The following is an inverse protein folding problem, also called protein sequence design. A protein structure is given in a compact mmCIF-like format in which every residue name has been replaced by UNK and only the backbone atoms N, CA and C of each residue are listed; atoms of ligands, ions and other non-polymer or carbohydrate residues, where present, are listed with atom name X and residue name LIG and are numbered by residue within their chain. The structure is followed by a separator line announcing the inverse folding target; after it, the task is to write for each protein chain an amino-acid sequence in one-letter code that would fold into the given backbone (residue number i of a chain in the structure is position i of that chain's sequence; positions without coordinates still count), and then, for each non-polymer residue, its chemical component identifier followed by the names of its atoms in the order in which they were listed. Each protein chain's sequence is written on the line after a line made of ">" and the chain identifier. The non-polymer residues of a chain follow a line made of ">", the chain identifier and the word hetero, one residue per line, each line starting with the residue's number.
data_IF_831679934465
#
_entry.id   IF_831679934465
#
_cell.length_a   1.000
_cell.length_b   1.000
_cell.length_c   1.000
_cell.angle_alpha   90.00
_cell.angle_beta   90.00
_cell.angle_gamma   90.00
#
_symmetry.space_group_name_H-M   'P 1'
#
loop_
_entity.id
_entity.type
_entity.pdbx_description
1 polymer ?
#
# COMPACT_ATOMS: atom_id res chain seq x y z
N UNK A 1 -4.32 0.42 -10.37
CA UNK A 1 -2.87 -0.99 -10.78
C UNK A 1 -1.51 -0.16 -11.08
N UNK A 2 -1.87 1.28 -11.51
CA UNK A 2 -0.29 1.85 -12.08
C UNK A 2 -0.13 2.81 -10.71
N UNK A 3 -1.01 3.21 -10.19
CA UNK A 3 -0.77 4.20 -8.54
C UNK A 3 -0.72 3.02 -7.91
N UNK A 4 -0.82 1.49 -7.45
CA UNK A 4 -0.67 1.13 -6.30
C UNK A 4 0.50 0.46 -6.39
N UNK A 5 1.38 0.35 -7.52
CA UNK A 5 2.59 -0.02 -7.85
C UNK A 5 3.39 1.06 -7.77
N UNK A 6 3.37 2.26 -8.58
CA UNK A 6 4.31 4.05 -7.86
C UNK A 6 4.25 4.34 -6.33
N UNK A 7 3.26 4.06 -5.68
CA UNK A 7 3.10 4.05 -4.26
C UNK A 7 4.05 3.40 -3.66
N UNK A 8 3.59 1.60 -3.83
CA UNK A 8 4.57 0.53 -3.10
C UNK A 8 6.00 1.05 -3.53
N UNK A 9 6.77 2.10 -4.40
CA UNK A 9 8.04 2.14 -4.68
C UNK A 9 8.53 3.14 -4.19
N UNK A 10 7.60 4.09 -4.29
CA UNK A 10 7.77 5.38 -3.29
C UNK A 10 7.73 5.11 -1.93
N UNK A 11 7.25 4.56 -1.00
CA UNK A 11 7.27 3.68 0.02
C UNK A 11 8.59 3.16 0.35
N UNK A 12 9.45 2.00 -0.80
CA UNK A 12 10.21 1.40 -0.64
C UNK A 12 11.58 1.94 -0.73
N UNK A 13 11.51 3.23 -1.86
CA UNK A 13 12.81 3.56 -1.70
C UNK A 13 13.99 4.72 -0.65
N UNK A 14 12.66 5.51 -0.22
CA UNK A 14 13.06 6.92 0.76
C UNK A 14 12.25 7.01 1.73
N UNK A 15 11.39 6.20 2.01
CA UNK A 15 10.24 6.54 3.12
C UNK A 15 9.69 5.42 3.68
N UNK A 16 10.05 4.45 3.45
CA UNK A 16 9.39 3.08 4.65
C UNK A 16 10.83 2.58 5.01
N UNK A 17 11.49 1.50 4.95
CA UNK A 17 12.10 1.13 5.95
C UNK A 17 13.85 1.31 5.71
N UNK A 18 14.38 2.68 4.64
CA UNK A 18 16.03 2.74 4.73
C UNK A 18 16.75 1.79 4.80
N UNK A 19 16.40 0.83 3.94
CA UNK A 19 17.49 -0.17 4.43
C UNK A 19 19.17 -0.26 4.04
N UNK A 20 19.63 1.11 3.21
CA UNK A 20 20.86 1.47 3.08
C UNK A 20 21.56 2.15 4.52
N UNK A 21 20.65 2.25 5.44
CA UNK A 21 21.36 3.26 6.55
C UNK A 21 21.20 1.62 7.67
N UNK A 22 20.97 0.38 7.11
CA UNK A 22 21.87 -0.78 8.05
C UNK A 22 23.28 -1.16 8.02
N UNK A 23 23.81 -0.54 6.69
CA UNK A 23 25.07 -1.05 6.35
C UNK A 23 25.52 -2.47 6.29
N UNK A 24 24.13 -3.32 5.63
CA UNK A 24 24.97 -4.40 5.83
C UNK A 24 25.42 -4.83 4.68
N UNK A 25 26.84 -5.60 4.78
CA UNK A 25 27.58 -5.89 3.33
C UNK A 25 27.26 -7.53 3.04
N UNK A 26 26.85 -8.39 4.12
CA UNK A 26 26.76 -9.99 4.45
C UNK A 26 25.96 -9.94 3.11
N UNK A 27 25.79 -10.72 2.10
CA UNK A 27 24.51 -11.12 1.19
C UNK A 27 23.33 -11.83 1.69
N UNK A 28 24.01 -13.25 2.58
CA UNK A 28 22.59 -13.64 3.52
C UNK A 28 22.18 -13.04 4.72
N UNK A 29 22.78 -11.71 4.97
CA UNK A 29 22.48 -11.22 6.45
C UNK A 29 21.43 -9.93 5.75
N UNK A 30 21.61 -9.60 4.17
CA UNK A 30 20.66 -8.50 3.42
C UNK A 30 19.33 -9.26 3.00
N UNK A 31 19.33 -10.84 2.40
CA UNK A 31 17.93 -11.73 1.79
C UNK A 31 17.51 -11.57 3.67
N UNK A 32 17.77 -12.05 4.27
CA UNK A 32 17.36 -12.58 5.78
C UNK A 32 16.78 -10.99 5.83
N UNK A 33 17.10 -9.72 6.10
CA UNK A 33 16.38 -8.13 6.58
C UNK A 33 15.15 -7.92 5.11
N UNK A 34 15.76 -8.11 3.94
CA UNK A 34 14.18 -7.99 3.12
C UNK A 34 13.40 -9.01 3.68
N UNK A 35 13.94 -10.26 3.68
CA UNK A 35 12.22 -10.70 4.30
C UNK A 35 11.68 -10.28 5.63
N UNK A 36 12.44 -9.91 6.50
CA UNK A 36 11.59 -9.40 7.80
C UNK A 36 10.68 -7.90 7.36
N UNK A 37 11.33 -7.29 6.19
CA UNK A 37 11.11 -6.04 6.02
C UNK A 37 9.91 -6.08 5.23
N UNK A 38 10.53 -7.45 4.11
CA UNK A 38 8.75 -7.66 3.35
C UNK A 38 7.36 -8.14 4.38
N UNK A 39 7.39 -8.74 5.51
CA UNK A 39 6.82 -9.60 6.75
C UNK A 39 6.39 -8.09 7.22
N UNK A 40 6.95 -7.16 7.49
CA UNK A 40 6.86 -5.83 8.20
C UNK A 40 5.81 -5.08 7.30
N UNK A 41 6.30 -4.60 6.35
CA UNK A 41 5.45 -3.95 4.82
C UNK A 41 3.53 -4.44 4.46
N UNK A 42 3.96 -6.26 5.01
CA UNK A 42 2.41 -6.89 5.02
C UNK A 42 2.02 -6.41 6.31
N UNK A 43 2.34 -6.54 7.26
CA UNK A 43 2.07 -5.99 8.60
C UNK A 43 1.23 -4.40 8.43
N UNK A 44 2.16 -3.63 8.50
CA UNK A 44 1.96 -2.06 8.33
C UNK A 44 0.93 -1.62 7.35
N UNK A 45 0.78 -2.65 5.91
CA UNK A 45 -0.27 -2.66 5.19
C UNK A 45 -1.62 -2.94 5.42
N UNK A 46 -1.59 -3.98 5.82
CA UNK A 46 -2.81 -4.58 6.81
C UNK A 46 -3.61 -3.68 7.96
N UNK A 47 -2.72 -3.14 8.59
CA UNK A 47 -3.11 -2.14 9.65
C UNK A 47 -3.53 -1.04 8.92
N UNK A 48 -3.13 -0.24 8.03
CA UNK A 48 -3.71 0.40 7.35
C UNK A 48 -5.01 0.12 6.79
N UNK A 49 -5.14 -0.73 5.81
CA UNK A 49 -6.67 -1.50 5.53
C UNK A 49 -7.83 -1.23 6.63
N UNK A 50 -7.04 -2.28 7.88
CA UNK A 50 -8.32 -1.87 8.72
C UNK A 50 -8.61 -0.15 9.61
N UNK A 51 -7.78 0.35 9.06
CA UNK A 51 -7.70 1.68 9.86
C UNK A 51 -8.88 2.23 8.72
N UNK A 52 -8.73 2.42 7.77
CA UNK A 52 -9.49 2.72 6.48
C UNK A 52 -11.11 1.89 6.75
N UNK A 53 -10.71 0.39 6.93
CA UNK A 53 -12.25 -0.15 7.13
C UNK A 53 -13.07 0.69 8.38
N UNK A 54 -12.70 0.65 9.42
CA UNK A 54 -12.54 1.35 10.44
C UNK A 54 -13.23 2.71 10.34
N UNK A 55 -13.04 3.67 9.10
CA UNK A 55 -13.82 4.73 9.34
C UNK A 55 -12.61 5.96 9.89
N UNK A 56 -11.29 5.07 10.44
CA UNK A 56 -10.40 6.00 11.21
C UNK A 56 -9.45 6.69 10.37
N UNK A 57 -9.26 6.63 8.92
CA UNK A 57 -8.11 7.10 8.57
C UNK A 57 -7.56 8.37 8.65
N UNK A 58 -8.51 9.39 8.96
CA UNK A 58 -8.49 11.40 9.31
C UNK A 58 -8.06 11.02 10.62
N UNK A 59 -8.12 10.27 10.83
CA UNK A 59 -6.79 10.47 12.46
C UNK A 59 -5.02 10.65 12.43
N UNK A 60 -5.13 10.18 10.70
CA UNK A 60 -3.39 10.00 10.67
C UNK A 60 -3.56 10.13 9.21
N UNK A 61 -4.62 10.68 8.52
CA UNK A 61 -4.31 10.77 6.91
C UNK A 61 -5.07 11.78 7.35
N UNK A 62 -5.20 13.18 6.81
CA UNK A 62 -6.27 14.42 7.45
C UNK A 62 -7.10 14.73 5.68
N UNK A 63 -5.94 14.25 5.00
CA UNK A 63 -6.64 14.57 3.52
C UNK A 63 -8.40 14.11 3.14
N UNK A 64 -8.95 14.78 2.05
CA UNK A 64 -10.21 14.64 2.05
C UNK A 64 -10.43 13.20 1.36
N UNK A 65 -9.46 13.03 0.23
CA UNK A 65 -9.57 11.61 -0.35
C UNK A 65 -8.19 10.92 0.37
N UNK A 66 -8.34 9.78 0.05
CA UNK A 66 -7.19 8.99 0.41
C UNK A 66 -5.80 9.45 -0.51
N UNK A 67 -4.97 10.23 0.51
CA UNK A 67 -3.71 10.61 -0.15
C UNK A 67 -2.62 9.97 -0.39
N UNK A 68 -2.80 9.41 1.05
CA UNK A 68 -1.55 8.15 1.61
C UNK A 68 -1.68 6.89 1.05
N UNK A 69 -1.14 5.87 1.49
CA UNK A 69 -0.64 4.58 0.73
C UNK A 69 -1.52 3.74 1.88
N UNK A 70 -2.15 2.87 1.74
CA UNK A 70 -2.12 1.68 3.19
C UNK A 70 -1.22 1.43 3.92
N UNK A 71 0.24 1.44 3.17
CA UNK A 71 1.55 1.15 4.28
C UNK A 71 1.68 2.64 4.79
N UNK A 72 1.71 3.46 4.22
CA UNK A 72 1.64 5.01 5.00
C UNK A 72 0.55 5.48 6.15
N UNK A 73 -0.92 4.96 5.93
CA UNK A 73 -1.65 4.96 7.01
C UNK A 73 -1.41 4.14 7.99
N UNK A 74 -0.96 3.01 7.64
CA UNK A 74 -0.58 2.09 9.09
C UNK A 74 0.69 2.33 9.63
N UNK A 75 1.53 2.72 8.84
CA UNK A 75 3.05 3.13 9.42
C UNK A 75 2.54 4.29 10.62
N UNK A 76 2.23 5.06 10.06
CA UNK A 76 1.76 6.80 10.63
C UNK A 76 0.89 6.29 11.85
N UNK A 77 -0.44 4.78 12.29
CA UNK A 77 -0.86 4.38 13.19
C UNK A 77 -0.25 3.31 13.96
N UNK A 78 0.92 2.99 13.51
CA UNK A 78 1.97 2.23 15.12
C UNK A 78 2.79 3.66 15.22
N UNK A 79 2.57 4.51 14.55
CA UNK A 79 3.54 5.64 15.69
C UNK A 79 2.53 6.00 16.66
N UNK A 80 1.57 6.80 16.40
CA UNK A 80 0.40 6.76 16.75
C UNK A 80 0.04 6.13 18.02
N UNK A 81 -0.37 5.17 17.88
CA UNK A 81 -0.89 3.62 18.88
C UNK A 81 0.78 3.67 19.81
N UNK A 82 2.22 3.80 19.37
CA UNK A 82 2.88 3.70 20.58
C UNK A 82 2.75 4.85 21.34
N UNK A 83 2.33 5.79 20.93
CA UNK A 83 2.33 7.66 21.46
C UNK A 83 1.10 7.17 22.63
N UNK A 84 -0.05 7.44 22.37
CA UNK A 84 -1.67 6.87 22.08
C UNK A 84 -2.17 5.88 23.11
N UNK A 85 -1.55 4.60 23.39
CA UNK A 85 -2.21 3.84 23.67
C UNK A 85 -3.31 2.83 22.47
N UNK A 86 -3.38 3.38 21.25
CA UNK A 86 -4.54 2.93 20.61
C UNK A 86 -3.88 1.68 20.27
N UNK A 87 -5.27 0.76 19.24
CA UNK A 87 -4.98 -0.98 19.57
C UNK A 87 -4.50 -1.27 18.40
N UNK A 88 -3.47 -2.21 18.20
CA UNK A 88 -2.88 -2.66 16.57
C UNK A 88 -3.37 -3.63 16.65
N UNK A 89 -3.85 -4.03 14.96
CA UNK A 89 -4.38 -5.40 14.80
C UNK A 89 -3.74 -6.48 15.61
N UNK A 90 -4.66 -7.47 15.44
CA UNK A 90 -4.04 -9.27 16.29
C UNK A 90 -3.63 -9.86 15.55
N UNK A 91 -4.35 -9.74 14.13
CA UNK A 91 -4.48 -10.76 12.86
C UNK A 91 -4.20 -10.20 11.07
N UNK A 92 -3.49 -10.35 10.51
CA UNK A 92 -3.29 -9.68 9.27
C UNK A 92 -4.83 -10.77 8.40
N UNK A 93 -4.82 -9.80 7.50
CA UNK A 93 -6.10 -10.07 6.74
C UNK A 93 -6.50 -9.65 5.81
N UNK A 94 -6.40 -9.58 4.66
CA UNK A 94 -6.79 -9.69 2.87
C UNK A 94 -7.97 -10.54 2.83
N UNK A 95 -9.03 -9.90 2.57
CA UNK A 95 -10.46 -10.67 2.38
C UNK A 95 -10.75 -10.25 1.05
N UNK A 96 -10.59 -8.76 0.81
CA UNK A 96 -10.72 -8.85 -0.81
C UNK A 96 -9.75 -7.82 -2.10
N UNK A 97 -9.63 -7.76 -3.23
CA UNK A 97 -9.20 -7.23 -3.89
C UNK A 97 -9.87 -5.77 -4.54
N UNK A 98 -11.11 -5.35 -3.74
CA UNK A 98 -11.85 -4.50 -3.91
C UNK A 98 -11.06 -3.55 -2.57
N UNK A 99 -10.44 -2.15 -3.38
CA UNK A 99 -9.98 -0.70 -3.11
C UNK A 99 -11.43 -0.32 -2.42
N UNK A 100 -11.24 -0.11 -0.91
CA UNK A 100 -12.86 0.48 -0.14
C UNK A 100 -12.52 2.02 -0.33
N UNK A 101 -11.29 2.86 -0.19
CA UNK A 101 -11.31 4.06 -0.65
C UNK A 101 -10.04 4.72 -1.63
N UNK A 102 -10.26 4.51 -2.59
CA UNK A 102 -9.10 4.57 -3.32
C UNK A 102 -8.46 5.95 -3.72
N UNK A 103 -7.08 6.00 -4.11
CA UNK A 103 -6.37 7.11 -4.07
C UNK A 103 -7.02 7.85 -5.61
N UNK A 104 -7.08 9.41 -5.05
CA UNK A 104 -7.37 10.29 -5.59
C UNK A 104 -7.17 11.59 -5.46
N UNK A 105 -6.36 12.13 -6.15
CA UNK A 105 -5.51 13.63 -6.44
C UNK A 105 -6.54 14.49 -6.94
N UNK A 106 -7.76 14.27 -7.49
CA UNK A 106 -8.39 14.74 -7.98
C UNK A 106 -9.97 14.75 -8.77
N UNK A 107 -11.06 14.80 -8.13
CA UNK A 107 -12.30 14.15 -8.88
C UNK A 107 -12.58 14.46 -10.06
N UNK A 108 -12.45 15.49 -11.15
CA UNK A 108 -12.31 15.87 -12.53
C UNK A 108 -11.02 14.68 -13.17
N UNK A 109 -9.84 14.43 -12.45
CA UNK A 109 -9.19 13.52 -13.27
C UNK A 109 -9.33 12.03 -12.87
N UNK A 110 -9.96 11.65 -11.92
CA UNK A 110 -10.47 10.38 -11.30
C UNK A 110 -11.69 10.04 -12.55
N UNK A 111 -12.94 10.82 -12.44
CA UNK A 111 -14.05 10.55 -13.65
C UNK A 111 -13.37 10.47 -14.59
N UNK A 112 -12.46 11.11 -15.76
CA UNK A 112 -11.83 10.99 -16.51
C UNK A 112 -10.80 9.73 -17.48
N UNK A 113 -10.68 9.01 -16.02
CA UNK A 113 -10.34 8.07 -16.09
C UNK A 113 -11.12 6.49 -15.54
N UNK A 114 -12.16 6.66 -15.10
CA UNK A 114 -13.34 5.62 -15.00
C UNK A 114 -13.85 5.20 -16.52
N UNK A 115 -13.86 6.79 -17.45
CA UNK A 115 -14.64 6.62 -18.23
C UNK A 115 -13.96 6.39 -19.99
N UNK A 116 -12.59 6.49 -19.32
CA UNK A 116 -11.27 6.16 -20.37
C UNK A 116 -10.93 4.74 -20.63
N UNK A 117 -10.98 3.71 -20.00
CA UNK A 117 -10.86 2.62 -20.10
C UNK A 117 -11.24 1.65 -21.22
N UNK A 118 -11.66 1.70 -22.07
CA UNK A 118 -11.83 0.59 -23.23
C UNK A 118 -11.12 -1.03 -23.05
N UNK A 119 -11.92 -1.71 -22.81
CA UNK A 119 -10.84 -3.24 -23.21
C UNK A 119 -11.18 -4.06 -24.86
N UNK A 120 -9.88 -3.54 -25.43
CA UNK A 120 -10.69 -4.49 -26.64
C UNK A 120 -9.88 -5.85 -26.82
N UNK A 121 -10.93 -6.83 -26.70
CA UNK A 121 -10.69 -8.30 -26.54
C UNK A 121 -10.32 -8.70 -28.08
N UNK A 122 -8.71 -9.00 -28.10
CA UNK A 122 -8.64 -9.39 -29.59
C UNK A 122 -8.73 -11.21 -29.33
N UNK A 123 -9.12 -11.62 -30.09
CA UNK A 123 -8.90 -12.81 -29.64
C UNK A 123 -8.06 -13.52 -31.43
N UNK A 124 -7.09 -14.30 -30.94
CA UNK A 124 -6.64 -14.60 -32.18
C UNK A 124 -6.53 -16.31 -32.38
N UNK A 125 -7.02 -16.76 -33.82
CA UNK A 125 -6.79 -18.10 -33.78
C UNK A 125 -5.40 -18.52 -34.48
N UNK A 126 -5.00 -19.34 -34.10
CA UNK A 126 -4.31 -20.32 -34.41
C UNK A 126 -4.43 -21.57 -35.57
N UNK A 127 -3.84 -21.39 -36.46
CA UNK A 127 -4.08 -21.75 -37.09
C UNK A 127 -2.81 -23.24 -36.94
N UNK A 128 -3.90 -24.60 -36.87
CA UNK A 128 -2.56 -25.90 -36.77
C UNK A 128 -1.88 -26.43 -38.41
N UNK A 129 -1.22 -26.22 -38.06
CA UNK A 129 0.03 -27.24 -39.30
C UNK A 129 -0.17 -28.84 -38.94
#
# INVERSE_FOLDING_TARGET
>A
MRFDIEENFLDDQSNGWNVQKSQIRSVPALSRLWFILAVATLYVTAQGVEVVETGKRRWVDTHWFRGNSYFRIGWEWVKASLENGWRLIRRVRFTSNHDPDPVMASRTQHDKRRYRLEFKIQTYEYVLD
#
